data_IF_641797562845
#
_entry.id   IF_641797562845
#
_cell.length_a   1.000
_cell.length_b   1.000
_cell.length_c   1.000
_cell.angle_alpha   90.00
_cell.angle_beta   90.00
_cell.angle_gamma   90.00
#
_symmetry.space_group_name_H-M   'P 1'
#
loop_
_entity.id
_entity.type
_entity.pdbx_description
1 polymer ?
#
# COMPACT_ATOMS: atom_id res chain seq x y z
N UNK A 1 -17.80 -4.38 8.96
CA UNK A 1 -18.42 -2.83 9.27
C UNK A 1 -17.83 -1.42 8.30
N UNK A 2 -19.43 -1.07 7.53
CA UNK A 2 -18.56 -0.16 6.21
C UNK A 2 -18.83 1.05 6.43
N UNK A 3 -18.04 1.81 6.45
CA UNK A 3 -17.49 3.25 7.04
C UNK A 3 -16.68 4.33 6.55
N UNK A 4 -17.33 5.42 5.67
CA UNK A 4 -16.70 6.13 5.12
C UNK A 4 -15.93 5.80 4.00
N UNK A 5 -16.30 4.57 3.25
CA UNK A 5 -15.03 3.85 2.30
C UNK A 5 -14.26 3.24 2.72
N UNK A 6 -14.43 2.71 4.22
CA UNK A 6 -13.78 1.30 4.82
C UNK A 6 -14.36 0.04 5.17
N UNK A 7 -13.79 -0.81 5.11
CA UNK A 7 -14.24 -2.03 5.03
C UNK A 7 -13.63 -3.22 6.04
N UNK A 8 -13.88 -2.69 7.58
CA UNK A 8 -13.38 -3.27 8.53
C UNK A 8 -14.05 -4.83 8.01
N UNK A 9 -13.25 -6.02 8.73
CA UNK A 9 -12.80 -7.23 8.80
C UNK A 9 -13.57 -7.70 10.29
N UNK A 10 -14.32 -8.44 10.03
CA UNK A 10 -14.94 -8.98 11.70
C UNK A 10 -14.09 -10.19 12.31
N UNK A 11 -12.96 -10.32 11.67
CA UNK A 11 -12.00 -11.25 12.40
C UNK A 11 -10.89 -10.76 11.53
N UNK A 12 -9.83 -10.41 12.29
CA UNK A 12 -7.99 -10.08 11.98
C UNK A 12 -7.58 -11.61 11.79
N UNK A 13 -6.88 -11.75 10.72
CA UNK A 13 -5.96 -12.64 10.32
C UNK A 13 -4.61 -12.47 10.08
N UNK A 14 -3.57 -12.55 11.13
CA UNK A 14 -2.63 -12.76 10.41
C UNK A 14 -1.50 -13.03 9.31
N UNK A 15 -1.01 -11.98 8.74
CA UNK A 15 -0.43 -12.51 7.46
C UNK A 15 0.43 -13.32 7.87
N UNK A 16 0.70 -14.23 6.74
CA UNK A 16 1.69 -15.39 6.63
C UNK A 16 3.22 -14.83 6.23
N UNK A 17 4.54 -15.03 6.48
CA UNK A 17 5.53 -15.02 6.50
C UNK A 17 5.61 -14.41 4.86
N UNK A 18 6.19 -13.65 4.54
CA UNK A 18 6.62 -13.17 2.82
C UNK A 18 8.32 -12.49 3.29
N UNK A 19 9.02 -12.33 2.30
CA UNK A 19 10.50 -11.82 2.25
C UNK A 19 10.53 -10.89 1.09
N UNK A 20 10.09 -9.87 1.26
CA UNK A 20 10.50 -8.53 -0.01
C UNK A 20 11.56 -7.88 0.60
N UNK A 21 11.80 -6.92 0.20
CA UNK A 21 12.57 -5.76 0.18
C UNK A 21 12.33 -4.39 0.13
N UNK A 22 12.85 -3.19 1.07
CA UNK A 22 12.42 -1.84 0.75
C UNK A 22 13.17 -1.22 -0.19
N UNK A 23 12.91 0.22 -0.27
CA UNK A 23 13.58 1.26 -1.08
C UNK A 23 15.71 1.55 -0.88
N UNK A 24 15.42 0.95 0.23
CA UNK A 24 16.84 1.30 0.80
C UNK A 24 17.71 0.15 0.99
N UNK A 25 16.98 -1.38 0.23
CA UNK A 25 17.72 -2.78 0.22
C UNK A 25 17.68 -3.40 1.36
N UNK A 26 16.77 -3.14 2.32
CA UNK A 26 17.06 -3.74 3.47
C UNK A 26 15.63 -4.34 3.47
N UNK A 27 15.93 -5.44 4.44
CA UNK A 27 15.00 -6.58 3.83
C UNK A 27 13.54 -6.22 4.42
N UNK A 28 12.29 -6.45 4.10
CA UNK A 28 11.41 -5.73 4.09
C UNK A 28 10.65 -7.47 4.82
N UNK A 29 9.90 -7.46 5.46
CA UNK A 29 8.43 -8.66 6.21
C UNK A 29 7.65 -8.21 7.19
N UNK A 30 6.70 -9.09 7.64
CA UNK A 30 5.57 -8.78 8.48
C UNK A 30 6.01 -8.82 9.96
N UNK A 31 7.37 -8.85 10.40
CA UNK A 31 7.86 -8.23 11.68
C UNK A 31 8.21 -6.71 11.78
N UNK A 32 8.37 -6.03 10.55
CA UNK A 32 8.48 -4.38 10.10
C UNK A 32 7.00 -3.44 10.52
N UNK A 33 6.22 -4.51 10.47
CA UNK A 33 4.45 -3.43 10.89
C UNK A 33 4.13 -3.23 12.12
N UNK A 34 5.54 -4.07 13.49
CA UNK A 34 5.82 -3.99 14.55
C UNK A 34 6.05 -2.52 14.72
N UNK A 35 6.49 -1.92 13.98
CA UNK A 35 7.33 -0.63 14.26
C UNK A 35 6.14 0.74 14.58
N UNK A 36 5.06 0.45 14.17
CA UNK A 36 3.79 1.51 13.82
C UNK A 36 2.53 1.19 14.13
N UNK A 37 1.86 1.94 14.96
CA UNK A 37 0.13 1.31 15.01
C UNK A 37 -0.56 1.05 14.04
N UNK A 38 -0.49 1.62 13.12
CA UNK A 38 -1.05 1.18 11.43
C UNK A 38 0.64 1.53 9.93
N UNK A 39 -0.30 0.31 9.94
CA UNK A 39 0.18 0.18 8.28
C UNK A 39 -0.20 0.27 7.22
N UNK A 40 -0.43 1.36 5.64
CA UNK A 40 -0.67 1.18 4.72
C UNK A 40 -0.09 0.63 3.46
N UNK A 41 -0.96 -0.26 2.97
CA UNK A 41 -0.39 -1.65 1.59
C UNK A 41 -0.91 -0.65 0.68
N UNK A 42 -0.34 0.07 -0.41
CA UNK A 42 -0.95 -0.25 -1.94
C UNK A 42 -0.46 -0.80 -2.64
N UNK A 43 -0.36 -1.42 -3.80
CA UNK A 43 -0.10 -2.31 -4.68
C UNK A 43 -0.34 -1.84 -5.74
N UNK A 44 0.90 -1.12 -6.73
CA UNK A 44 0.73 -0.53 -7.86
C UNK A 44 2.45 -0.73 -8.55
N UNK A 45 2.76 0.50 -9.47
CA UNK A 45 3.79 0.59 -10.03
C UNK A 45 3.92 2.21 -10.28
N UNK A 46 5.76 2.65 -10.62
CA UNK A 46 5.96 3.58 -10.71
C UNK A 46 5.28 4.27 -12.46
N UNK A 47 5.27 3.36 -13.29
CA UNK A 47 4.85 3.52 -14.75
C UNK A 47 3.50 3.84 -14.87
N UNK A 48 2.92 3.71 -13.72
CA UNK A 48 1.05 3.41 -14.08
C UNK A 48 0.62 4.64 -14.67
N UNK A 49 -0.15 4.88 -15.05
CA UNK A 49 -0.74 6.18 -16.30
C UNK A 49 -1.28 7.03 -14.90
N UNK A 50 -1.99 6.29 -14.58
CA UNK A 50 -3.35 6.99 -13.57
C UNK A 50 -3.66 7.06 -12.23
N UNK A 51 -4.02 5.65 -11.91
CA UNK A 51 -4.43 5.31 -10.74
C UNK A 51 -3.46 5.55 -9.68
N UNK A 52 -1.97 5.05 -9.91
CA UNK A 52 -1.01 5.12 -8.68
C UNK A 52 -0.68 6.37 -8.10
N UNK A 53 -1.02 7.52 -9.29
CA UNK A 53 0.07 8.45 -8.57
C UNK A 53 -1.32 9.35 -8.15
N UNK A 54 -2.59 9.02 -8.47
CA UNK A 54 -3.98 9.60 -7.75
C UNK A 54 -4.04 8.99 -6.43
N UNK A 55 -3.39 7.47 -6.26
CA UNK A 55 -3.74 7.14 -4.67
C UNK A 55 -2.58 7.71 -3.85
N UNK A 56 -1.28 7.70 -4.58
CA UNK A 56 -0.32 8.42 -3.54
C UNK A 56 -0.29 9.88 -3.28
N UNK A 57 -1.32 10.31 -4.03
CA UNK A 57 -1.30 11.92 -3.77
C UNK A 57 -2.91 11.48 -2.30
N UNK A 58 -3.76 10.80 -2.53
CA UNK A 58 -4.41 10.71 -1.59
C UNK A 58 -3.64 10.44 -0.55
N UNK A 59 -2.83 9.43 -0.58
CA UNK A 59 -2.09 9.10 0.93
C UNK A 59 -1.37 10.27 1.37
N UNK A 60 -0.78 11.15 0.98
CA UNK A 60 -0.35 12.28 0.83
C UNK A 60 -0.89 13.16 1.75
N UNK A 61 -2.05 13.76 1.15
CA UNK A 61 -3.20 13.92 1.79
C UNK A 61 -4.25 13.73 3.17
N UNK A 62 -3.53 12.26 3.12
CA UNK A 62 -4.47 11.47 4.46
C UNK A 62 -3.22 11.46 5.79
N UNK A 63 -1.70 11.86 4.72
CA UNK A 63 -0.32 11.85 5.65
C UNK A 63 -0.48 12.98 6.46
N UNK A 64 -0.57 14.49 5.54
CA UNK A 64 -1.01 15.55 6.24
C UNK A 64 -1.84 16.01 7.19
N UNK A 65 -3.54 15.28 7.00
CA UNK A 65 -4.31 15.23 8.07
C UNK A 65 -4.79 14.78 9.58
N UNK A 66 -3.59 13.50 9.30
CA UNK A 66 -3.34 12.93 10.98
C UNK A 66 -2.41 13.48 11.45
N UNK A 67 -1.62 13.85 11.57
CA UNK A 67 -0.24 14.67 12.22
C UNK A 67 0.49 13.55 13.62
N UNK A 68 0.63 12.44 12.99
CA UNK A 68 0.75 11.02 14.02
C UNK A 68 2.38 10.48 13.16
N UNK A 69 2.93 10.23 14.16
CA UNK A 69 4.27 9.66 13.40
C UNK A 69 4.12 8.40 13.51
N UNK A 70 3.53 7.50 13.96
CA UNK A 70 2.75 5.91 14.24
C UNK A 70 2.26 5.31 12.86
N UNK A 71 2.60 5.87 11.98
CA UNK A 71 1.63 5.19 10.63
C UNK A 71 2.71 5.21 9.87
N UNK A 72 2.90 3.98 8.75
CA UNK A 72 3.56 3.23 8.13
C UNK A 72 3.02 3.69 6.25
N UNK A 73 3.25 4.59 5.31
CA UNK A 73 2.76 4.20 3.66
C UNK A 73 3.76 3.30 3.23
N UNK A 74 3.16 2.35 2.35
CA UNK A 74 3.75 1.54 1.58
C UNK A 74 3.03 1.22 -0.03
N UNK A 75 3.90 1.63 -0.67
CA UNK A 75 3.67 1.64 -2.02
C UNK A 75 4.67 -0.39 -2.35
N UNK A 76 3.71 -1.00 -2.50
CA UNK A 76 4.12 -2.85 -3.10
C UNK A 76 4.36 -2.68 -4.60
N UNK A 77 5.42 -2.72 -4.92
CA UNK A 77 5.39 -2.98 -6.33
C UNK A 77 5.26 -4.27 -7.44
N UNK A 78 3.91 -3.91 -8.53
CA UNK A 78 3.54 -5.84 -9.39
C UNK A 78 4.43 -5.36 -10.56
N UNK A 79 6.04 -4.64 -10.60
CA UNK A 79 6.60 -4.40 -11.54
C UNK A 79 7.73 -4.38 -11.43
N UNK A 80 8.59 -5.17 -10.79
CA UNK A 80 9.87 -5.42 -10.10
C UNK A 80 10.87 -4.92 -11.24
N UNK A 81 10.35 -5.60 -12.94
CA UNK A 81 11.38 -5.52 -13.51
C UNK A 81 11.37 -4.14 -14.08
N UNK A 82 10.78 -2.94 -14.24
CA UNK A 82 10.90 -2.00 -14.26
C UNK A 82 11.19 -0.88 -13.02
N UNK A 83 10.57 -1.07 -11.73
CA UNK A 83 10.60 -0.73 -10.68
C UNK A 83 12.07 -0.86 -9.82
N UNK A 84 13.16 -0.64 -10.81
CA UNK A 84 14.55 -0.29 -9.66
C UNK A 84 13.89 0.02 -8.28
N UNK A 85 14.97 -0.06 -7.53
CA UNK A 85 14.92 0.72 -5.78
C UNK A 85 15.24 1.83 -5.78
N UNK A 86 16.26 2.32 -6.84
CA UNK A 86 16.42 3.75 -7.14
C UNK A 86 15.22 4.38 -7.67
N UNK A 87 14.81 3.47 -8.80
CA UNK A 87 13.26 4.15 -9.35
C UNK A 87 11.90 4.50 -8.78
N UNK A 88 11.58 3.40 -7.83
CA UNK A 88 11.03 3.37 -6.71
C UNK A 88 10.89 4.15 -5.60
N UNK A 89 12.52 4.62 -4.90
CA UNK A 89 12.67 5.43 -4.42
C UNK A 89 12.36 6.57 -4.61
N UNK A 90 12.99 7.49 -5.50
CA UNK A 90 12.44 8.62 -6.50
C UNK A 90 10.91 8.73 -6.20
N UNK A 91 10.20 7.56 -7.16
CA UNK A 91 8.88 8.10 -7.18
C UNK A 91 7.99 8.28 -5.86
N UNK A 92 8.05 7.37 -4.83
CA UNK A 92 7.13 7.38 -3.54
C UNK A 92 7.75 8.70 -2.89
N UNK A 93 9.10 8.61 -2.42
CA UNK A 93 9.60 10.17 -2.04
C UNK A 93 9.26 11.27 -2.64
N UNK A 94 8.96 11.33 -3.54
CA UNK A 94 8.46 12.62 -4.51
C UNK A 94 6.94 13.19 -3.80
N UNK A 95 6.46 11.99 -3.24
CA UNK A 95 4.84 12.43 -2.65
C UNK A 95 5.21 12.62 -1.28
N UNK A 96 6.27 11.74 -0.66
CA UNK A 96 6.70 12.37 0.96
C UNK A 96 7.80 11.28 1.05
N UNK A 97 8.60 12.03 1.84
CA UNK A 97 10.10 11.50 2.60
C UNK A 97 10.05 10.25 2.77
N UNK A 98 8.36 10.10 3.79
CA UNK A 98 8.18 9.16 4.99
C UNK A 98 7.75 7.77 3.61
N UNK A 99 7.72 7.99 2.60
CA UNK A 99 6.94 6.75 2.27
C UNK A 99 7.78 5.96 1.45
N UNK A 100 7.28 4.65 1.52
CA UNK A 100 8.47 3.36 1.49
C UNK A 100 8.08 2.79 0.35
N UNK A 101 8.62 2.58 -0.87
CA UNK A 101 8.75 1.53 -1.63
C UNK A 101 9.26 0.30 -1.25
N UNK A 102 8.41 -0.56 -1.50
CA UNK A 102 8.39 -2.09 -1.51
C UNK A 102 8.68 -3.13 -2.60
N UNK A 103 9.62 -3.75 -3.05
CA UNK A 103 9.52 -4.28 -4.22
C UNK A 103 10.14 -6.30 -3.77
N UNK A 104 10.67 -6.56 -4.97
CA UNK A 104 11.49 -8.09 -4.55
C UNK A 104 10.92 -8.85 -5.48
N UNK A 105 11.95 -10.39 -5.47
CA UNK A 105 11.08 -11.60 -6.17
C UNK A 105 9.15 -11.35 -6.77
N UNK A 106 8.78 -11.31 -8.19
CA UNK A 106 7.41 -11.07 -8.32
C UNK A 106 6.53 -12.25 -7.19
N UNK A 107 7.22 -13.42 -7.22
CA UNK A 107 6.28 -14.60 -6.74
C UNK A 107 6.50 -14.71 -5.38
N UNK A 108 6.90 -13.42 -4.48
CA UNK A 108 6.54 -13.13 -3.48
C UNK A 108 5.68 -11.85 -3.07
N UNK A 109 6.02 -11.31 -4.15
CA UNK A 109 4.74 -9.70 -4.07
C UNK A 109 3.39 -10.35 -4.13
N UNK A 110 3.34 -11.52 -5.21
CA UNK A 110 1.83 -11.90 -5.90
C UNK A 110 1.27 -12.69 -4.22
N UNK A 111 2.35 -13.42 -3.86
CA UNK A 111 1.61 -13.99 -2.89
C UNK A 111 1.52 -13.24 -1.67
N UNK A 112 1.98 -12.17 -1.68
CA UNK A 112 1.66 -11.08 0.34
C UNK A 112 0.32 -10.82 -0.98
N UNK A 113 -0.02 -10.35 -1.97
CA UNK A 113 -0.98 -9.22 -2.40
C UNK A 113 -2.37 -10.53 -2.74
N UNK A 114 -1.72 -11.69 -2.65
CA UNK A 114 -2.76 -12.94 -2.57
C UNK A 114 -3.95 -13.02 -1.10
N UNK A 115 -2.79 -12.88 -0.33
CA UNK A 115 -3.31 -12.93 0.81
C UNK A 115 -4.13 -11.63 1.73
N UNK A 116 -3.84 -10.47 0.97
CA UNK A 116 -4.32 -9.05 0.97
C UNK A 116 -5.52 -9.23 0.10
N UNK A 117 -6.09 -9.99 -0.59
CA UNK A 117 -7.12 -10.11 -1.92
C UNK A 117 -7.14 -8.87 -3.04
N UNK A 118 -5.58 -9.28 -2.90
CA UNK A 118 -4.84 -8.44 -4.27
C UNK A 118 -4.70 -8.93 -5.40
N UNK A 119 -5.06 -9.04 -6.45
CA UNK A 119 -4.98 -9.64 -7.89
C UNK A 119 -4.27 -8.40 -9.03
N UNK A 120 -3.11 -9.63 -9.75
CA UNK A 120 -2.85 -8.59 -11.48
C UNK A 120 -3.05 -9.22 -12.14
N UNK A 121 -3.09 -8.58 -13.60
CA UNK A 121 -3.00 -9.32 -14.86
C UNK A 121 -1.88 -9.24 -14.78
N UNK A 122 -1.67 -9.99 -16.16
CA UNK A 122 -0.08 -9.81 -16.77
C UNK A 122 -0.14 -9.02 -17.33
N UNK A 123 1.02 -7.93 -17.11
CA UNK A 123 1.18 -6.38 -18.27
C UNK A 123 0.80 -6.82 -19.62
N UNK A 124 0.34 -5.55 -19.74
CA UNK A 124 -0.10 -4.97 -21.44
C UNK A 124 0.30 -4.14 -21.59
N UNK A 125 0.38 -3.49 -23.09
CA UNK A 125 0.32 -2.19 -23.79
C UNK A 125 -0.81 -1.58 -24.35
N UNK A 126 -0.94 -0.31 -23.70
CA UNK A 126 -2.54 0.45 -24.27
C UNK A 126 -1.91 1.47 -25.66
N UNK A 127 -2.79 1.63 -26.79
CA UNK A 127 -3.33 2.11 -27.73
C UNK A 127 -1.98 3.43 -27.41
N UNK A 128 -1.56 3.74 -26.71
CA UNK A 128 -0.21 4.64 -26.47
C UNK A 128 1.21 4.72 -26.31
N UNK A 129 1.22 3.40 -26.36
CA UNK A 129 2.26 2.35 -25.84
C UNK A 129 2.74 2.47 -24.70
N UNK A 130 1.64 2.47 -23.82
CA UNK A 130 2.25 2.16 -22.25
C UNK A 130 1.93 1.21 -21.56
N UNK A 131 2.65 0.62 -20.67
CA UNK A 131 2.92 -0.17 -20.21
C UNK A 131 1.58 -0.18 -19.15
N UNK A 132 1.20 -1.17 -19.05
CA UNK A 132 -0.66 -1.28 -17.94
C UNK A 132 -0.62 -2.72 -17.35
N UNK A 133 -0.86 -2.68 -16.46
CA UNK A 133 -0.78 -3.88 -15.31
C UNK A 133 -1.90 -3.69 -14.63
N UNK A 134 -3.31 -3.98 -14.88
CA UNK A 134 -4.53 -3.95 -14.02
C UNK A 134 -3.98 -5.14 -12.66
N UNK A 135 -5.05 -3.92 -11.59
CA UNK A 135 -4.60 -4.92 -10.50
C UNK A 135 -6.11 -4.36 -9.67
N UNK A 136 -6.15 -4.73 -8.82
CA UNK A 136 -6.82 -4.82 -7.11
C UNK A 136 -7.02 -3.07 -6.80
N UNK A 137 -7.16 -2.01 -7.09
CA UNK A 137 -7.47 -0.80 -7.01
C UNK A 137 -8.34 -0.59 -4.72
N UNK A 138 -7.00 -1.28 -4.26
CA UNK A 138 -7.77 -1.17 -2.46
C UNK A 138 -6.27 -0.50 -1.99
N UNK A 139 -6.31 0.29 -0.59
CA UNK A 139 -5.41 0.52 0.33
C UNK A 139 -5.73 -0.31 1.46
N UNK A 140 -4.83 -1.46 1.56
CA UNK A 140 -4.68 -2.43 2.72
C UNK A 140 -4.63 -1.62 3.85
N UNK A 141 -5.40 -2.13 5.16
CA UNK A 141 -4.62 -1.32 6.43
C UNK A 141 -4.25 -2.11 7.38
N UNK A 142 -3.62 -2.92 8.09
CA UNK A 142 -2.56 -3.63 8.89
C UNK A 142 -2.21 -2.75 10.15
N UNK A 143 -2.32 -3.65 11.06
CA UNK A 143 -2.00 -3.29 12.73
C UNK A 143 -0.75 -3.92 12.80
N UNK A 144 0.02 -3.42 14.60
CA UNK A 144 1.49 -3.18 14.77
C UNK A 144 1.68 -5.30 14.54
N UNK A 145 0.53 -5.80 14.54
CA UNK A 145 0.52 -7.45 14.81
C UNK A 145 0.39 -7.94 13.59
N UNK A 146 0.64 -7.32 12.67
CA UNK A 146 0.66 -7.79 10.96
C UNK A 146 -0.54 -8.35 10.38
N UNK A 147 -1.75 -8.19 11.16
CA UNK A 147 -3.24 -8.36 11.02
C UNK A 147 -3.75 -7.52 10.22
N UNK A 148 -4.26 -8.21 9.38
CA UNK A 148 -5.08 -7.61 8.24
C UNK A 148 -6.82 -6.74 8.55
N UNK A 149 -6.79 -5.79 9.61
CA UNK A 149 -8.19 -5.07 10.26
C UNK A 149 -8.99 -4.64 8.61
N UNK A 150 -8.73 -4.04 7.71
CA UNK A 150 -9.50 -3.91 6.83
C UNK A 150 -8.71 -3.12 5.55
N UNK A 151 -9.77 -2.34 4.32
CA UNK A 151 -9.45 -1.93 3.38
C UNK A 151 -10.49 -0.49 3.24
N UNK A 152 -9.45 0.19 2.22
CA UNK A 152 -10.65 1.33 1.85
C UNK A 152 -10.72 0.89 0.32
N UNK A 153 -11.89 1.22 -0.32
CA UNK A 153 -12.08 1.23 -1.53
C UNK A 153 -12.25 2.58 -2.24
N UNK A 154 -12.35 2.66 -3.39
CA UNK A 154 -12.33 3.61 -4.40
C UNK A 154 -14.14 4.06 -4.41
N UNK A 155 -14.62 5.60 -4.19
CA UNK A 155 -13.73 6.37 -4.78
C UNK A 155 -13.09 6.97 -3.05
N UNK A 156 -12.15 7.08 -3.30
CA UNK A 156 -10.77 8.00 -2.18
C UNK A 156 -10.89 9.03 -1.37
N UNK A 157 -11.60 9.28 -0.38
CA UNK A 157 -11.44 11.01 -0.33
C UNK A 157 -10.71 10.47 1.13
N UNK A 158 -9.35 11.72 0.91
CA UNK A 158 -9.10 12.09 2.14
C UNK A 158 -8.94 11.90 3.59
N UNK A 159 -10.19 12.83 3.61
CA UNK A 159 -10.61 13.50 4.62
C UNK A 159 -11.65 12.47 5.14
N UNK A 160 -12.56 11.77 4.51
CA UNK A 160 -13.06 10.85 5.32
C UNK A 160 -12.24 9.35 5.77
N UNK A 161 -11.10 9.10 5.21
CA UNK A 161 -9.84 8.02 5.45
C UNK A 161 -9.77 8.75 6.68
N UNK A 162 -8.91 9.92 6.74
CA UNK A 162 -8.26 10.73 8.28
C UNK A 162 -9.42 10.22 9.22
N UNK A 163 -10.77 10.89 9.01
CA UNK A 163 -11.50 10.80 9.91
C UNK A 163 -12.16 8.85 10.81
N UNK A 164 -11.89 8.24 9.33
CA UNK A 164 -11.43 6.61 10.02
C UNK A 164 -10.65 6.21 10.87
N UNK A 165 -9.18 6.71 10.29
CA UNK A 165 -8.10 6.35 10.99
C UNK A 165 -7.79 6.98 12.51
N UNK A 166 -7.91 8.60 12.27
CA UNK A 166 -7.88 9.03 13.75
C UNK A 166 -8.68 7.85 14.70
N UNK A 167 -10.09 7.52 14.08
CA UNK A 167 -10.92 6.52 14.84
C UNK A 167 -10.43 4.95 15.29
N UNK A 168 -9.97 4.28 14.21
CA UNK A 168 -8.90 3.72 14.33
C UNK A 168 -7.90 3.16 15.28
N UNK A 169 -7.08 4.55 15.35
CA UNK A 169 -5.77 5.05 16.34
C UNK A 169 -6.22 4.78 18.16
N UNK A 170 -7.59 5.44 18.14
CA UNK A 170 -8.04 5.42 19.55
C UNK A 170 -8.84 4.16 19.95
N UNK A 171 -8.94 3.17 19.18
CA UNK A 171 -9.14 1.67 19.62
C UNK A 171 -8.29 0.78 19.53
N UNK A 172 -7.19 1.00 19.18
CA UNK A 172 -5.65 0.30 19.70
C UNK A 172 -5.65 0.18 20.89
#
# INVERSE_FOLDING_TARGET
>A
MKVNGFYQYGSFEELRNFKLIDHNGNSFTKDDFAANDLNFLYFGYSSCPTECPVMMSVMKQVYEKIETENIAYYLVSFDPEIDTLDRLKSYVTAFNSDFVGVSGEISEVVKLGYQLGVEKLAPMENHMNQRIISHTNHLIVVNEKAEVIGIFKAPFESSNMALVIKSLLRTI
#
